data_IF_684439121510
#
_entry.id   IF_684439121510
#
_cell.length_a   1.000
_cell.length_b   1.000
_cell.length_c   1.000
_cell.angle_alpha   90.00
_cell.angle_beta   90.00
_cell.angle_gamma   90.00
#
_symmetry.space_group_name_H-M   'P 1'
#
loop_
_entity.id
_entity.type
_entity.pdbx_description
1 polymer ?
#
# COMPACT_ATOMS: atom_id res chain seq x y z
N UNK A 1 1.98 -19.02 -11.62
CA UNK A 1 1.06 -19.92 -11.91
C UNK A 1 0.36 -19.40 -11.03
N UNK A 2 -1.09 -19.19 -11.33
CA UNK A 2 -2.15 -18.57 -11.26
C UNK A 2 -3.39 -19.53 -10.39
N UNK A 3 -3.84 -19.60 -9.28
CA UNK A 3 -5.17 -20.09 -8.89
C UNK A 3 -6.04 -18.59 -8.00
N UNK A 4 -6.61 -18.70 -8.84
CA UNK A 4 -7.46 -16.97 -7.69
C UNK A 4 -8.95 -17.75 -7.77
N UNK A 5 -9.41 -18.56 -7.26
CA UNK A 5 -10.81 -18.46 -6.62
C UNK A 5 -10.93 -20.03 -5.64
N UNK A 6 -11.15 -19.34 -4.52
CA UNK A 6 -10.42 -20.48 -3.34
C UNK A 6 -9.36 -20.10 -2.70
N UNK A 7 -9.16 -20.35 -1.25
CA UNK A 7 -7.99 -20.54 0.03
C UNK A 7 -7.49 -21.23 -1.20
N UNK A 8 -5.78 -20.63 -1.77
CA UNK A 8 -5.10 -21.20 -2.21
C UNK A 8 -4.31 -22.14 -1.12
N UNK A 9 -3.91 -23.76 -1.89
CA UNK A 9 -3.28 -24.80 -1.13
C UNK A 9 -2.15 -24.04 0.05
N UNK A 10 -1.26 -23.38 -0.37
CA UNK A 10 -0.71 -22.67 0.35
C UNK A 10 -0.93 -21.58 1.95
N UNK A 11 -1.77 -20.74 1.34
CA UNK A 11 -3.12 -20.35 2.04
C UNK A 11 -3.24 -21.36 3.42
N UNK A 12 -3.53 -22.43 3.15
CA UNK A 12 -4.22 -23.45 3.90
C UNK A 12 -3.02 -24.15 4.89
N UNK A 13 -1.93 -24.56 4.17
CA UNK A 13 -0.55 -25.13 4.72
C UNK A 13 -0.23 -23.78 5.82
N UNK A 14 -0.34 -22.39 5.24
CA UNK A 14 0.49 -21.49 6.26
C UNK A 14 -0.65 -21.14 7.25
N UNK A 15 -2.50 -21.21 7.31
CA UNK A 15 -3.32 -21.01 8.44
C UNK A 15 -3.19 -22.04 9.23
N UNK A 16 -2.58 -23.33 9.26
CA UNK A 16 -2.36 -23.91 10.24
C UNK A 16 -0.81 -24.35 10.45
N UNK A 17 0.00 -23.39 10.59
CA UNK A 17 1.50 -23.25 10.94
C UNK A 17 1.36 -22.02 11.45
N UNK A 18 0.41 -20.46 11.73
CA UNK A 18 0.50 -19.74 12.09
C UNK A 18 -0.36 -20.01 13.46
N UNK A 19 0.62 -18.94 14.42
CA UNK A 19 0.18 -19.12 15.81
C UNK A 19 -1.47 -18.09 16.37
N UNK A 20 -1.52 -17.41 16.92
CA UNK A 20 -2.88 -16.75 17.69
C UNK A 20 -2.45 -15.11 17.16
N UNK A 21 -1.60 -14.89 17.73
CA UNK A 21 -1.04 -13.71 17.44
C UNK A 21 -0.44 -12.89 15.79
N UNK A 22 -0.20 -14.60 15.16
CA UNK A 22 0.41 -14.42 14.11
C UNK A 22 -0.79 -14.26 12.85
N UNK A 23 -1.85 -15.22 13.32
CA UNK A 23 -3.17 -15.14 12.89
C UNK A 23 -3.88 -13.70 12.56
N UNK A 24 -3.76 -12.86 13.56
CA UNK A 24 -4.38 -11.68 13.42
C UNK A 24 -3.26 -10.48 12.08
N UNK A 25 -2.32 -10.76 12.13
CA UNK A 25 -1.62 -10.39 11.03
C UNK A 25 -1.59 -11.15 9.68
N UNK A 26 -1.76 -12.20 9.42
CA UNK A 26 -2.74 -12.90 8.63
C UNK A 26 -3.95 -12.95 8.30
N UNK A 27 -4.56 -12.12 8.04
CA UNK A 27 -5.90 -11.97 7.99
C UNK A 27 -6.80 -12.87 6.95
N UNK A 28 -8.08 -13.25 7.18
CA UNK A 28 -9.19 -13.85 6.51
C UNK A 28 -9.05 -13.23 5.15
N UNK A 29 -8.42 -11.97 4.13
CA UNK A 29 -8.60 -11.54 2.97
C UNK A 29 -7.29 -11.50 2.68
N UNK A 30 -6.11 -12.31 2.79
CA UNK A 30 -4.50 -12.30 2.49
C UNK A 30 -4.76 -13.59 1.59
N UNK A 31 -3.90 -13.49 0.91
CA UNK A 31 -3.19 -14.44 -0.25
C UNK A 31 -2.03 -14.44 -0.39
N UNK A 32 -1.12 -15.46 -0.32
CA UNK A 32 0.22 -15.29 -0.68
C UNK A 32 0.38 -15.25 -2.04
N UNK A 33 1.53 -13.70 -2.37
CA UNK A 33 1.51 -13.50 -3.80
C UNK A 33 3.00 -13.74 -4.14
N UNK A 34 4.32 -14.43 -3.56
CA UNK A 34 5.51 -14.51 -3.77
C UNK A 34 6.03 -15.29 -2.54
N UNK A 35 7.44 -15.07 -3.23
CA UNK A 35 8.40 -15.89 -1.65
C UNK A 35 9.84 -14.82 -1.68
N UNK A 36 10.71 -14.91 -1.17
CA UNK A 36 11.63 -14.36 -0.69
C UNK A 36 12.50 -15.07 -0.13
N UNK A 37 13.87 -15.44 -1.16
CA UNK A 37 14.94 -15.83 -0.60
C UNK A 37 16.32 -15.04 -0.32
N UNK A 38 16.95 -16.09 0.63
CA UNK A 38 18.26 -14.92 0.90
C UNK A 38 19.46 -16.14 0.52
N UNK A 39 20.54 -15.43 0.24
CA UNK A 39 21.90 -16.13 -0.32
C UNK A 39 22.20 -16.76 1.21
N UNK A 40 22.79 -17.86 1.13
CA UNK A 40 23.42 -17.75 2.39
C UNK A 40 24.85 -17.85 2.08
N UNK A 41 25.93 -17.03 2.47
CA UNK A 41 27.09 -16.51 1.92
C UNK A 41 28.31 -17.76 2.00
N UNK A 42 28.08 -18.70 3.10
CA UNK A 42 28.97 -20.03 3.46
C UNK A 42 28.75 -21.04 2.10
N UNK A 43 27.64 -21.53 1.51
CA UNK A 43 27.07 -22.22 0.51
C UNK A 43 26.83 -22.13 -0.85
N UNK A 44 27.13 -20.77 -0.66
CA UNK A 44 25.86 -20.13 -2.27
C UNK A 44 24.93 -20.29 -2.29
N UNK A 45 24.49 -20.92 -1.39
CA UNK A 45 23.21 -21.71 -1.91
C UNK A 45 21.73 -20.41 -1.62
N UNK A 46 20.52 -20.40 -2.46
CA UNK A 46 19.49 -19.47 -2.25
C UNK A 46 18.72 -20.16 -1.79
N UNK A 47 18.35 -19.61 -0.02
CA UNK A 47 17.10 -20.52 0.78
C UNK A 47 15.92 -19.85 0.75
N UNK A 48 14.67 -20.27 0.39
CA UNK A 48 13.35 -19.65 0.88
C UNK A 48 13.55 -19.17 2.18
N UNK A 49 13.17 -18.03 2.90
CA UNK A 49 13.68 -17.52 4.12
C UNK A 49 12.01 -16.59 4.30
N UNK A 50 11.45 -16.07 3.51
CA UNK A 50 9.88 -15.25 3.83
C UNK A 50 8.98 -15.39 2.73
N UNK A 51 7.45 -15.44 3.30
CA UNK A 51 6.38 -15.38 2.05
C UNK A 51 6.12 -14.08 2.34
N UNK A 52 5.40 -14.21 0.96
CA UNK A 52 4.69 -12.18 0.67
C UNK A 52 3.33 -12.93 0.62
N UNK A 53 2.54 -11.87 1.96
CA UNK A 53 1.26 -12.12 1.74
C UNK A 53 0.57 -10.58 0.85
N UNK A 54 -0.38 -10.43 0.31
CA UNK A 54 -1.17 -9.45 0.21
C UNK A 54 -2.42 -9.56 0.16
N UNK A 55 -2.89 -8.39 1.20
CA UNK A 55 -4.87 -8.33 1.03
C UNK A 55 -5.73 -8.23 -0.47
N UNK A 56 -6.40 -9.14 -0.46
CA UNK A 56 -7.07 -9.12 -1.58
C UNK A 56 -8.65 -9.13 -1.72
N UNK A 57 -8.99 -8.66 -0.79
CA UNK A 57 -10.15 -7.63 -1.16
C UNK A 57 -10.13 -6.60 -1.68
N UNK A 58 -8.65 -6.49 -1.89
CA UNK A 58 -8.33 -4.77 -2.45
C UNK A 58 -8.33 -4.71 -4.33
N UNK A 59 -7.67 -5.82 -4.53
CA UNK A 59 -7.24 -6.13 -5.98
C UNK A 59 -8.18 -6.63 -6.53
N UNK A 60 -9.37 -7.05 -6.26
CA UNK A 60 -10.66 -8.23 -6.56
C UNK A 60 -11.72 -7.96 -5.63
N UNK A 61 -11.83 -7.23 -5.11
CA UNK A 61 -13.56 -7.01 -4.39
C UNK A 61 -14.28 -8.10 -5.13
N UNK A 62 -15.30 -8.87 -4.50
CA UNK A 62 -16.15 -9.43 -4.70
C UNK A 62 -17.51 -8.58 -4.99
N UNK A 63 -18.65 -9.04 -5.81
CA UNK A 63 -19.68 -8.06 -6.26
C UNK A 63 -20.34 -7.87 -4.97
N UNK A 64 -20.58 -8.54 -3.90
CA UNK A 64 -21.25 -7.91 -2.90
C UNK A 64 -20.61 -7.34 -2.00
N UNK A 65 -19.23 -7.06 -1.85
CA UNK A 65 -18.46 -5.86 -0.88
C UNK A 65 -18.47 -4.95 -2.10
N UNK A 66 -18.52 -5.06 -3.13
CA UNK A 66 -18.45 -3.41 -4.32
C UNK A 66 -19.74 -2.94 -3.75
N UNK A 67 -20.53 -3.87 -3.88
CA UNK A 67 -22.34 -3.15 -3.73
C UNK A 67 -22.25 -2.67 -2.65
N UNK A 68 -22.01 -3.43 -1.76
CA UNK A 68 -22.10 -2.63 -0.48
C UNK A 68 -21.28 -1.56 0.42
N UNK A 69 -20.67 -1.57 -0.07
CA UNK A 69 -19.51 -0.12 -0.25
C UNK A 69 -20.08 1.02 -0.70
N UNK A 70 -20.54 0.72 -2.42
CA UNK A 70 -21.78 1.61 -3.18
C UNK A 70 -22.90 2.37 -2.16
N UNK A 71 -23.38 1.01 -1.87
CA UNK A 71 -24.92 1.76 -1.04
C UNK A 71 -24.36 2.62 0.15
N UNK A 72 -23.17 2.36 1.01
CA UNK A 72 -22.48 3.36 2.02
C UNK A 72 -22.67 4.88 1.36
N UNK A 73 -21.78 4.79 0.44
CA UNK A 73 -21.41 6.04 -0.36
C UNK A 73 -22.29 6.93 -0.29
N UNK A 74 -23.20 6.28 -1.83
CA UNK A 74 -24.73 6.77 -1.96
C UNK A 74 -25.66 7.60 -0.82
N UNK A 75 -25.68 6.52 0.21
CA UNK A 75 -26.74 6.75 1.13
C UNK A 75 -25.88 8.00 1.96
N UNK A 76 -24.80 7.88 2.19
CA UNK A 76 -23.99 9.48 2.51
C UNK A 76 -24.11 10.11 1.93
N UNK A 77 -23.96 10.13 0.82
CA UNK A 77 -24.08 11.28 -0.20
C UNK A 77 -25.64 11.99 -0.29
N UNK A 78 -26.65 11.07 -0.11
CA UNK A 78 -27.54 11.19 0.07
C UNK A 78 -27.79 12.28 1.08
N UNK A 79 -27.55 11.59 2.05
CA UNK A 79 -27.74 12.58 3.57
C UNK A 79 -26.85 13.72 3.40
N UNK A 80 -25.92 14.12 2.72
CA UNK A 80 -25.25 15.26 2.91
C UNK A 80 -25.85 16.26 1.78
N UNK A 81 -26.40 15.88 0.48
CA UNK A 81 -27.47 16.63 0.03
C UNK A 81 -28.58 16.82 0.88
N UNK A 82 -28.97 16.10 1.51
CA UNK A 82 -30.40 16.34 2.39
C UNK A 82 -29.93 17.51 3.64
N UNK A 83 -28.78 17.62 3.84
CA UNK A 83 -28.29 18.16 5.01
C UNK A 83 -27.74 20.06 4.11
N UNK A 84 -27.82 19.93 3.05
CA UNK A 84 -27.38 21.06 2.40
C UNK A 84 -29.09 21.59 2.12
N UNK A 85 -29.91 20.84 1.76
CA UNK A 85 -31.28 21.43 1.28
C UNK A 85 -31.89 22.04 2.80
N UNK A 86 -31.83 20.85 3.97
CA UNK A 86 -32.37 20.71 4.74
C UNK A 86 -31.58 20.63 6.23
N UNK A 87 -31.08 21.07 7.02
CA UNK A 87 -30.38 20.80 8.24
C UNK A 87 -30.78 19.69 9.20
N UNK A 88 -31.99 19.81 9.58
CA UNK A 88 -32.96 18.81 10.04
C UNK A 88 -34.59 19.16 10.44
N UNK A 89 -35.13 17.92 10.47
CA UNK A 89 -36.72 18.01 10.30
C UNK A 89 -36.66 17.13 8.86
N UNK A 90 -38.30 17.06 8.52
CA UNK A 90 -38.36 16.81 7.66
C UNK A 90 -38.57 17.39 6.21
N UNK A 91 -38.02 16.71 5.06
CA UNK A 91 -38.41 17.80 3.48
C UNK A 91 -39.75 17.87 3.21
N UNK A 92 -40.27 19.31 2.59
CA UNK A 92 -41.12 19.53 2.45
C UNK A 92 -41.00 18.73 0.80
N UNK A 93 -42.70 18.81 0.37
CA UNK A 93 -42.80 18.21 -1.04
C UNK A 93 -42.01 19.23 -2.17
N UNK A 94 -41.60 20.01 -2.90
CA UNK A 94 -40.53 20.61 -3.45
C UNK A 94 -39.17 20.70 -3.12
N UNK A 95 -38.56 20.24 -1.87
CA UNK A 95 -37.48 19.98 -1.54
C UNK A 95 -37.31 18.52 -1.56
N UNK A 96 -38.01 17.51 -1.71
CA UNK A 96 -37.69 16.08 -2.15
C UNK A 96 -37.40 16.02 -3.48
N UNK A 97 -38.40 16.96 -4.22
CA UNK A 97 -38.43 16.71 -5.92
C UNK A 97 -36.78 17.50 -5.92
N UNK A 98 -36.16 18.69 -4.97
CA UNK A 98 -35.41 18.88 -5.40
C UNK A 98 -33.79 18.21 -4.84
N UNK A 99 -33.81 17.17 -4.41
CA UNK A 99 -33.03 16.41 -3.50
C UNK A 99 -32.77 15.19 -4.60
N UNK A 100 -33.74 14.79 -5.01
CA UNK A 100 -34.21 14.10 -6.49
C UNK A 100 -33.71 14.57 -7.50
N UNK A 101 -33.91 15.48 -8.12
CA UNK A 101 -33.07 15.91 -8.97
C UNK A 101 -31.16 16.24 -9.07
N UNK A 102 -30.96 16.77 -7.85
CA UNK A 102 -29.80 16.67 -7.52
C UNK A 102 -29.05 15.26 -7.68
N UNK A 103 -30.11 14.31 -6.99
CA UNK A 103 -29.47 12.95 -6.91
C UNK A 103 -29.21 12.07 -8.46
N UNK A 104 -29.98 12.52 -9.26
CA UNK A 104 -30.36 11.85 -10.36
C UNK A 104 -28.92 12.66 -11.66
N UNK A 105 -28.51 13.69 -11.01
CA UNK A 105 -27.41 14.02 -11.71
C UNK A 105 -26.00 14.12 -10.85
N UNK A 106 -26.07 13.60 -9.45
CA UNK A 106 -24.64 13.44 -8.68
C UNK A 106 -23.85 12.79 -9.21
N UNK A 107 -22.34 11.99 -9.18
CA UNK A 107 -21.82 11.71 -10.09
C UNK A 107 -21.46 10.22 -9.30
N UNK A 108 -22.06 10.43 -8.03
CA UNK A 108 -21.39 9.57 -6.53
C UNK A 108 -22.74 8.13 -7.11
N UNK A 109 -24.02 9.12 -7.30
CA UNK A 109 -25.01 8.39 -7.17
C UNK A 109 -25.20 7.43 -8.95
N UNK A 110 -24.44 8.31 -9.57
CA UNK A 110 -24.42 7.80 -10.91
C UNK A 110 -23.12 6.19 -10.74
N UNK A 111 -22.83 6.18 -9.70
CA UNK A 111 -21.33 5.28 -9.73
C UNK A 111 -22.34 3.90 -10.00
N UNK A 112 -21.65 2.83 -10.28
CA UNK A 112 -21.90 1.30 -10.66
C UNK A 112 -20.81 0.70 -9.37
N UNK A 113 -21.05 -0.45 -9.14
CA UNK A 113 -20.10 -1.33 -8.17
C UNK A 113 -18.77 -1.90 -8.95
N UNK A 114 -18.75 -1.54 -9.86
CA UNK A 114 -17.16 -2.24 -10.70
C UNK A 114 -16.65 -0.66 -10.60
N UNK A 115 -17.12 0.51 -10.65
CA UNK A 115 -16.60 2.13 -10.43
C UNK A 115 -15.75 2.27 -9.14
N UNK A 116 -16.23 1.50 -7.88
CA UNK A 116 -15.69 1.00 -6.80
C UNK A 116 -13.91 0.98 -6.62
N UNK A 117 -13.18 1.78 -6.56
CA UNK A 117 -11.96 1.88 -6.91
C UNK A 117 -11.47 0.42 -5.72
N UNK A 118 -10.23 0.07 -6.41
CA UNK A 118 -9.27 -0.73 -5.41
C UNK A 118 -9.25 0.01 -4.38
N UNK A 119 -9.06 -0.75 -2.96
CA UNK A 119 -8.38 -0.13 -1.51
C UNK A 119 -6.98 0.01 -1.87
N UNK A 120 -6.42 0.62 -0.67
CA UNK A 120 -4.82 0.47 -0.35
C UNK A 120 -4.16 -0.57 -0.32
N UNK A 121 -3.42 -0.48 -1.10
CA UNK A 121 -2.27 -2.01 -0.67
C UNK A 121 -1.81 -2.20 0.54
N UNK A 122 -1.94 -3.18 0.95
CA UNK A 122 -1.56 -3.88 2.11
C UNK A 122 -0.45 -5.00 1.58
N UNK A 123 0.48 -5.26 1.86
CA UNK A 123 1.62 -6.41 1.75
C UNK A 123 2.32 -6.55 3.22
N UNK A 124 2.62 -8.17 3.35
CA UNK A 124 2.70 -8.17 4.65
C UNK A 124 3.86 -9.43 4.14
N UNK A 125 5.48 -9.16 5.18
CA UNK A 125 6.55 -10.66 4.99
C UNK A 125 6.71 -11.30 6.70
N UNK A 126 6.57 -12.58 5.77
CA UNK A 126 6.55 -13.87 7.18
C UNK A 126 7.75 -14.53 7.13
N UNK A 127 8.32 -14.52 8.19
CA UNK A 127 9.53 -15.27 8.09
C UNK A 127 9.00 -17.04 8.41
N UNK A 128 9.64 -17.89 7.04
CA UNK A 128 9.34 -19.15 7.01
C UNK A 128 10.08 -19.81 7.74
N UNK A 129 10.05 -20.75 8.89
CA UNK A 129 10.88 -21.87 9.50
C UNK A 129 9.82 -22.83 9.17
N UNK A 130 10.53 -24.14 8.74
CA UNK A 130 10.01 -25.25 8.04
C UNK A 130 8.33 -25.77 9.54
N UNK A 131 8.91 -24.94 10.18
CA UNK A 131 7.88 -25.49 11.49
C UNK A 131 6.37 -24.40 11.67
N UNK A 132 6.90 -23.05 11.72
CA UNK A 132 6.61 -21.84 12.14
C UNK A 132 6.80 -20.37 10.89
N UNK A 133 5.53 -19.77 11.08
CA UNK A 133 5.24 -18.59 10.13
C UNK A 133 5.39 -17.11 11.14
N UNK A 134 6.01 -16.39 11.02
CA UNK A 134 6.08 -15.38 11.78
C UNK A 134 6.10 -14.06 10.98
N UNK A 135 5.26 -12.98 11.46
CA UNK A 135 5.45 -11.76 10.99
C UNK A 135 6.49 -10.82 11.13
N UNK A 136 7.31 -10.40 10.31
CA UNK A 136 8.01 -9.77 10.20
C UNK A 136 8.23 -8.45 10.04
N UNK A 137 6.96 -7.94 8.75
CA UNK A 137 6.51 -6.54 8.80
C UNK A 137 5.44 -6.48 8.03
N UNK A 138 5.19 -5.25 7.51
CA UNK A 138 4.15 -4.24 6.19
C UNK A 138 4.45 -3.44 6.09
N UNK A 139 3.75 -3.13 4.73
CA UNK A 139 4.17 -1.67 3.83
C UNK A 139 2.79 -1.60 3.36
N UNK A 140 2.13 -0.59 3.48
CA UNK A 140 0.94 -0.14 3.40
C UNK A 140 1.14 1.22 2.46
N UNK A 141 0.16 1.29 1.19
CA UNK A 141 -0.13 2.93 0.85
C UNK A 141 -1.03 3.61 1.83
N UNK A 142 -0.15 4.58 1.75
CA UNK A 142 -1.21 5.86 2.63
C UNK A 142 -1.99 7.10 1.83
N UNK A 143 -2.99 6.56 1.27
CA UNK A 143 -3.81 7.11 0.34
C UNK A 143 -4.16 8.77 0.37
N UNK A 144 -3.80 9.03 1.93
CA UNK A 144 -3.93 10.43 2.39
C UNK A 144 -3.22 11.56 1.80
N UNK A 145 -2.14 10.74 2.34
CA UNK A 145 -0.96 11.56 1.90
C UNK A 145 -0.64 11.31 0.57
N UNK A 146 -0.92 10.48 -0.22
CA UNK A 146 -1.14 10.30 -1.54
C UNK A 146 -1.68 11.31 -2.33
N UNK A 147 -2.91 11.94 -1.76
CA UNK A 147 -3.62 12.58 -2.71
C UNK A 147 -3.46 13.85 -2.11
N UNK A 148 -3.06 14.04 -0.80
CA UNK A 148 -2.77 15.60 -0.23
C UNK A 148 -1.03 16.04 -1.20
N UNK A 149 0.03 15.00 -1.31
CA UNK A 149 0.70 15.45 -1.90
C UNK A 149 0.80 15.41 -3.33
N UNK A 150 -0.15 14.99 -3.84
CA UNK A 150 -0.21 14.80 -5.35
C UNK A 150 -1.22 16.09 -5.72
N UNK A 151 -2.43 16.38 -4.93
CA UNK A 151 -2.78 17.90 -5.10
C UNK A 151 -1.77 18.86 -5.20
N UNK A 152 -1.24 19.06 -4.37
CA UNK A 152 0.07 20.06 -4.10
C UNK A 152 0.65 20.02 -5.49
N UNK A 153 1.57 18.83 -5.93
CA UNK A 153 2.42 18.85 -7.19
C UNK A 153 1.66 18.64 -8.23
N UNK A 154 0.18 18.34 -8.33
CA UNK A 154 -0.13 18.01 -9.65
C UNK A 154 -0.15 17.13 -10.42
N UNK A 155 0.44 15.70 -9.49
CA UNK A 155 1.29 14.65 -10.16
C UNK A 155 0.80 13.14 -9.10
N UNK A 156 0.49 12.26 -9.68
CA UNK A 156 0.88 11.39 -9.00
C UNK A 156 2.29 11.05 -8.05
N UNK A 157 1.80 11.09 -6.43
CA UNK A 157 3.15 10.89 -6.31
C UNK A 157 2.75 9.53 -4.86
N UNK A 158 3.29 8.80 -5.19
CA UNK A 158 2.77 7.40 -4.12
C UNK A 158 3.76 7.79 -3.04
N UNK A 159 2.95 7.00 -1.98
CA UNK A 159 3.26 7.22 -0.37
C UNK A 159 3.16 6.05 0.56
N UNK A 160 4.25 5.60 0.66
CA UNK A 160 3.89 4.31 1.68
C UNK A 160 4.12 4.44 3.32
N UNK A 161 3.29 3.71 4.24
CA UNK A 161 4.52 3.54 5.24
C UNK A 161 4.59 1.80 5.70
N UNK A 162 5.36 2.02 6.18
CA UNK A 162 6.07 0.51 6.76
C UNK A 162 6.13 0.23 8.06
N UNK A 163 5.93 -0.94 8.93
CA UNK A 163 6.00 -1.16 10.12
C UNK A 163 6.75 -2.50 9.98
N UNK A 164 7.56 -2.44 11.08
CA UNK A 164 8.84 -3.39 11.36
C UNK A 164 8.64 -4.27 12.97
N UNK A 165 8.29 -5.46 13.10
CA UNK A 165 8.54 -6.45 14.39
C UNK A 165 10.01 -5.75 14.97
N UNK A 166 9.01 -5.43 16.21
CA UNK A 166 10.30 -5.30 17.59
C UNK A 166 11.06 -3.66 16.80
N UNK A 167 10.66 -2.83 16.03
CA UNK A 167 10.99 -1.83 15.75
C UNK A 167 10.09 -0.74 15.83
N UNK A 168 10.87 0.35 16.89
CA UNK A 168 10.02 1.96 17.31
C UNK A 168 9.18 2.31 16.63
N UNK A 169 9.86 2.47 15.57
CA UNK A 169 9.84 3.63 14.77
C UNK A 169 9.06 3.18 13.55
N UNK A 170 7.54 3.54 12.87
CA UNK A 170 7.15 3.83 11.62
C UNK A 170 8.49 4.88 10.78
N UNK A 171 8.34 3.72 9.40
CA UNK A 171 8.96 4.39 8.49
C UNK A 171 7.85 4.62 6.98
N UNK A 172 8.34 6.04 7.03
CA UNK A 172 7.61 6.73 6.02
C UNK A 172 8.12 7.03 4.60
N UNK A 173 7.96 6.51 3.59
CA UNK A 173 9.03 6.25 2.21
C UNK A 173 7.57 7.65 1.15
N UNK A 174 8.06 8.19 0.86
CA UNK A 174 7.33 9.40 -0.26
C UNK A 174 8.28 9.07 -1.60
N UNK A 175 7.39 9.52 -3.03
CA UNK A 175 7.74 9.57 -3.83
C UNK A 175 7.91 11.49 -3.89
N UNK A 176 8.91 11.16 -4.30
CA UNK A 176 9.66 12.68 -4.84
C UNK A 176 9.87 13.20 -6.13
N UNK A 177 9.09 13.81 -6.76
CA UNK A 177 9.50 14.60 -8.53
C UNK A 177 9.22 15.67 -8.50
N UNK A 178 10.83 15.73 -8.64
CA UNK A 178 11.58 16.87 -9.53
C UNK A 178 10.71 17.98 -10.61
N UNK A 179 10.73 16.93 -11.43
CA UNK A 179 9.81 17.52 -13.05
C UNK A 179 9.82 16.01 -13.92
N UNK A 180 9.02 16.26 -14.85
CA UNK A 180 8.37 15.43 -15.68
C UNK A 180 8.73 14.29 -16.68
N UNK A 181 10.58 14.09 -16.92
CA UNK A 181 11.08 13.53 -17.39
C UNK A 181 12.08 12.54 -15.89
N UNK A 182 12.02 12.80 -14.51
CA UNK A 182 13.16 12.11 -13.89
C UNK A 182 12.45 11.36 -13.56
N UNK A 183 12.87 9.84 -13.27
CA UNK A 183 12.41 8.94 -13.34
C UNK A 183 12.05 8.68 -11.61
N UNK A 184 11.33 8.06 -10.79
CA UNK A 184 10.46 8.07 -9.39
C UNK A 184 11.83 8.16 -8.70
N UNK A 185 11.75 9.03 -7.69
CA UNK A 185 12.56 8.89 -6.46
C UNK A 185 11.83 8.68 -5.36
N UNK A 186 11.80 7.63 -4.48
CA UNK A 186 11.46 7.70 -3.16
C UNK A 186 12.98 7.76 -2.01
N UNK A 187 11.86 8.89 -1.08
CA UNK A 187 12.76 9.39 0.48
C UNK A 187 12.04 8.86 1.44
N UNK A 188 12.94 8.36 2.29
CA UNK A 188 12.53 8.33 3.71
C UNK A 188 13.52 8.27 4.65
N UNK A 189 13.83 7.89 6.14
CA UNK A 189 14.45 8.21 7.00
C UNK A 189 14.62 7.04 7.86
N UNK A 190 15.46 5.91 8.25
CA UNK A 190 15.88 4.84 9.06
C UNK A 190 16.79 4.90 9.89
N UNK A 191 16.17 5.06 11.37
CA UNK A 191 17.07 4.65 12.41
C UNK A 191 17.64 3.63 12.65
N UNK A 192 18.81 3.61 12.49
CA UNK A 192 19.45 2.27 13.06
C UNK A 192 19.76 2.11 14.50
N UNK A 193 19.23 1.45 15.37
CA UNK A 193 18.71 1.72 16.95
C UNK A 193 19.89 1.06 17.60
N UNK A 194 21.16 0.50 16.82
CA UNK A 194 22.00 -0.66 17.48
C UNK A 194 23.70 0.68 16.64
N UNK A 195 23.44 2.05 15.67
CA UNK A 195 23.91 2.98 15.95
C UNK A 195 23.98 4.14 16.20
N UNK A 196 22.90 4.14 16.67
CA UNK A 196 22.08 4.77 17.61
C UNK A 196 21.96 6.31 16.14
N UNK A 197 22.05 6.01 15.08
CA UNK A 197 21.97 7.04 13.77
C UNK A 197 20.63 7.02 12.78
N UNK A 198 20.73 8.34 12.42
CA UNK A 198 19.54 8.31 11.23
C UNK A 198 20.16 8.82 10.42
N UNK A 199 19.72 7.95 9.49
CA UNK A 199 20.06 7.80 7.90
C UNK A 199 18.84 8.53 7.32
N UNK A 200 19.05 8.83 6.10
CA UNK A 200 18.57 9.64 5.21
C UNK A 200 18.97 9.29 3.72
N UNK A 201 17.71 8.48 3.21
CA UNK A 201 17.90 7.75 2.30
C UNK A 201 16.63 8.21 0.94
N UNK A 202 17.51 7.42 -0.36
CA UNK A 202 16.83 7.72 -1.03
C UNK A 202 16.55 6.41 -1.97
N UNK A 203 15.71 5.86 -2.93
CA UNK A 203 15.79 4.89 -3.74
C UNK A 203 14.94 5.39 -4.98
N UNK A 204 16.27 5.24 -5.92
CA UNK A 204 16.53 6.35 -7.33
C UNK A 204 15.88 4.90 -8.47
N UNK A 205 14.69 5.33 -9.43
CA UNK A 205 14.78 4.86 -10.28
C UNK A 205 15.49 4.76 -11.86
N UNK A 206 16.02 3.66 -12.41
CA UNK A 206 17.45 3.56 -13.09
C UNK A 206 16.31 3.98 -14.43
N UNK A 207 17.26 5.28 -15.46
CA UNK A 207 16.50 6.11 -16.30
C UNK A 207 16.32 4.61 -17.78
N UNK A 208 17.16 3.89 -17.87
CA UNK A 208 17.31 2.86 -18.86
C UNK A 208 17.51 1.80 -17.90
N UNK A 209 16.42 0.89 -18.11
CA UNK A 209 16.49 -0.45 -17.78
C UNK A 209 15.41 -1.17 -18.25
N UNK A 210 15.12 -2.67 -19.11
CA UNK A 210 14.33 -3.15 -19.79
C UNK A 210 13.35 -3.87 -18.22
N UNK A 211 13.87 -3.85 -17.43
CA UNK A 211 13.45 -4.30 -16.27
C UNK A 211 12.80 -3.11 -15.41
N UNK A 212 12.62 -2.99 -14.14
CA UNK A 212 11.78 -2.29 -13.05
C UNK A 212 13.26 -1.96 -11.90
N UNK A 213 14.53 -1.07 -12.10
CA UNK A 213 15.47 -1.49 -11.84
C UNK A 213 15.86 0.11 -10.74
N UNK A 214 16.29 -0.04 -9.26
CA UNK A 214 16.29 1.05 -8.64
C UNK A 214 17.90 0.82 -8.23
N UNK A 215 18.42 2.27 -7.55
CA UNK A 215 19.86 2.78 -6.71
C UNK A 215 19.12 3.27 -5.29
N UNK A 216 19.73 2.49 -4.58
CA UNK A 216 19.44 2.79 -3.43
C UNK A 216 20.49 4.11 -2.98
N UNK A 217 20.24 5.03 -2.12
CA UNK A 217 21.73 5.97 -1.85
C UNK A 217 21.55 6.37 -0.51
N UNK A 218 22.73 6.75 0.03
CA UNK A 218 22.94 7.16 1.55
C UNK A 218 23.69 8.81 1.26
N UNK A 219 23.31 9.71 1.55
CA UNK A 219 23.97 11.00 1.39
C UNK A 219 24.81 11.38 -0.05
N UNK A 220 23.75 10.51 -1.08
CA UNK A 220 24.12 10.51 -2.43
C UNK A 220 25.16 9.70 -3.01
N UNK A 221 25.50 8.91 -2.22
CA UNK A 221 26.07 7.92 -2.42
C UNK A 221 25.55 6.62 -3.01
N UNK A 222 25.73 5.85 -3.73
CA UNK A 222 25.27 4.44 -3.84
C UNK A 222 25.45 3.93 -3.04
N UNK A 223 24.28 3.06 -2.13
CA UNK A 223 24.82 1.93 -1.04
C UNK A 223 23.84 0.63 -1.25
N UNK A 224 23.55 0.61 -2.56
CA UNK A 224 22.96 -0.53 -2.98
C UNK A 224 21.74 -0.40 -4.26
N UNK A 225 21.23 -1.70 -4.82
CA UNK A 225 20.74 -2.02 -5.60
C UNK A 225 19.19 -2.77 -5.33
N UNK A 226 18.48 -2.63 -6.51
CA UNK A 226 17.51 -3.56 -6.48
C UNK A 226 17.19 -3.51 -7.83
N UNK A 227 18.35 -4.99 -8.35
CA UNK A 227 17.52 -5.15 -10.25
C UNK A 227 16.35 -6.53 -10.51
N UNK A 228 15.39 -5.74 -11.34
CA UNK A 228 14.11 -5.55 -11.40
C UNK A 228 13.57 -6.48 -12.22
N UNK A 229 13.46 -7.98 -12.94
CA UNK A 229 12.81 -7.97 -14.10
C UNK A 229 11.32 -8.43 -13.96
N UNK A 230 11.00 -7.12 -14.51
CA UNK A 230 9.07 -7.03 -14.83
C UNK A 230 8.94 -8.70 -16.00
N UNK A 231 8.36 -9.64 -14.96
CA UNK A 231 8.00 -10.78 -15.89
C UNK A 231 6.31 -11.44 -15.90
N UNK A 232 5.84 -10.64 -17.34
CA UNK A 232 4.21 -10.84 -17.42
C UNK A 232 3.86 -10.24 -16.39
N UNK A 233 2.73 -10.62 -15.44
CA UNK A 233 1.93 -9.61 -14.49
C UNK A 233 2.76 -9.94 -12.99
N UNK A 234 4.04 -10.43 -12.82
CA UNK A 234 4.85 -10.43 -11.89
C UNK A 234 5.99 -9.86 -11.88
N UNK A 235 6.53 -10.20 -10.59
CA UNK A 235 7.72 -9.14 -10.34
C UNK A 235 8.78 -9.22 -9.52
N UNK A 236 9.87 -9.91 -10.42
CA UNK A 236 11.21 -10.77 -9.78
C UNK A 236 12.25 -9.58 -9.48
N UNK A 237 12.85 -9.75 -8.53
CA UNK A 237 13.86 -8.70 -8.22
C UNK A 237 15.35 -9.36 -7.27
N UNK A 238 16.52 -8.69 -7.12
CA UNK A 238 17.72 -9.08 -6.71
C UNK A 238 17.51 -7.75 -5.76
N UNK A 239 17.52 -7.85 -4.71
CA UNK A 239 18.00 -6.52 -3.74
C UNK A 239 19.45 -7.11 -3.31
N UNK A 240 20.64 -5.76 -3.30
CA UNK A 240 22.35 -5.75 -3.34
C UNK A 240 22.43 -4.55 -2.27
N UNK A 241 23.05 -4.56 -0.84
CA UNK A 241 23.32 -3.60 -0.38
C UNK A 241 24.59 -3.82 0.26
N UNK A 242 25.30 -2.90 -0.16
CA UNK A 242 27.07 -2.41 0.10
C UNK A 242 27.37 -2.40 1.22
N UNK A 243 26.48 -1.69 1.39
CA UNK A 243 27.01 -0.56 2.60
C UNK A 243 26.89 -1.91 3.97
N UNK A 244 28.16 -2.16 4.36
CA UNK A 244 27.93 -3.13 5.22
C UNK A 244 27.24 -3.38 7.03
N UNK A 245 27.52 -1.91 7.32
CA UNK A 245 26.26 -1.84 8.34
C UNK A 245 25.00 -2.02 8.10
N UNK A 246 24.46 -1.68 7.01
CA UNK A 246 23.15 -1.87 6.51
C UNK A 246 22.64 -3.09 6.17
N UNK A 247 24.07 -3.94 5.44
CA UNK A 247 23.34 -4.57 4.61
C UNK A 247 23.82 -5.83 6.06
N UNK A 248 24.00 -6.04 7.41
CA UNK A 248 24.10 -7.11 8.34
C UNK A 248 22.79 -6.65 9.08
N UNK A 249 22.54 -5.14 8.96
CA UNK A 249 20.66 -4.81 9.43
C UNK A 249 19.48 -5.67 8.86
N UNK A 250 18.89 -6.71 10.05
CA UNK A 250 17.51 -7.21 9.37
C UNK A 250 16.83 -6.45 9.07
N UNK A 251 16.47 -5.16 10.02
CA UNK A 251 15.37 -4.34 9.75
C UNK A 251 15.39 -3.98 8.55
N UNK A 252 16.94 -3.39 8.36
CA UNK A 252 16.92 -1.91 6.94
C UNK A 252 17.03 -3.08 5.76
N UNK A 253 16.97 -4.70 5.68
CA UNK A 253 17.07 -5.30 4.54
C UNK A 253 15.54 -5.79 4.73
N UNK A 254 14.64 -6.25 5.41
CA UNK A 254 13.37 -6.00 5.46
C UNK A 254 12.01 -4.93 5.00
N UNK A 255 13.08 -3.96 5.24
CA UNK A 255 12.36 -2.61 4.98
C UNK A 255 12.24 -2.41 3.46
N UNK A 256 13.66 -2.38 2.86
CA UNK A 256 13.63 -2.22 1.50
C UNK A 256 13.57 -3.87 0.51
N UNK A 257 13.28 -4.96 0.99
CA UNK A 257 12.04 -6.02 0.64
C UNK A 257 10.73 -5.80 0.52
N UNK A 258 10.27 -5.21 1.49
CA UNK A 258 8.88 -4.29 1.50
C UNK A 258 9.01 -3.45 0.72
N UNK A 259 9.22 -2.52 0.73
CA UNK A 259 9.36 -1.91 -0.98
C UNK A 259 9.47 -1.96 -1.86
N UNK A 260 10.51 -3.23 -2.33
CA UNK A 260 10.64 -4.20 -3.91
C UNK A 260 9.42 -4.86 -3.96
N UNK A 261 8.92 -5.40 -2.98
CA UNK A 261 7.70 -6.01 -3.44
C UNK A 261 6.40 -5.43 -3.48
N UNK A 262 6.28 -4.23 -3.46
CA UNK A 262 5.26 -3.24 -3.87
C UNK A 262 5.82 -2.24 -5.36
N UNK A 263 6.97 -2.81 -5.64
CA UNK A 263 7.23 -2.44 -7.30
C UNK A 263 6.25 -3.33 -8.37
N UNK A 264 5.74 -4.33 -8.32
CA UNK A 264 5.07 -4.78 -9.27
C UNK A 264 3.56 -4.41 -9.76
N UNK A 265 3.06 -3.38 -8.61
CA UNK A 265 1.75 -2.80 -8.09
C UNK A 265 2.06 -1.44 -8.17
N UNK A 266 3.32 -0.86 -8.81
CA UNK A 266 3.22 1.23 -8.44
C UNK A 266 2.13 1.22 -9.54
N UNK A 267 2.38 0.53 -11.18
CA UNK A 267 1.52 0.71 -11.96
C UNK A 267 -0.40 0.84 -11.71
N UNK A 268 -0.44 -0.17 -11.08
CA UNK A 268 -1.77 0.31 -10.84
C UNK A 268 -2.30 1.23 -10.02
N UNK A 269 -1.66 1.03 -8.95
CA UNK A 269 -1.18 2.29 -7.65
C UNK A 269 -1.39 3.65 -8.00
N UNK A 270 -1.08 4.22 -9.34
CA UNK A 270 -0.89 5.00 -9.94
C UNK A 270 -2.25 5.53 -10.59
N UNK A 271 -2.76 4.35 -11.21
CA UNK A 271 -3.82 4.48 -11.85
C UNK A 271 -5.08 4.77 -10.95
N UNK A 272 -5.01 3.97 -9.90
CA UNK A 272 -5.92 4.49 -8.61
C UNK A 272 -5.94 5.40 -8.08
N UNK A 273 -4.45 6.19 -8.09
CA UNK A 273 -4.37 7.08 -7.07
C UNK A 273 -4.71 8.54 -8.32
N UNK A 274 -4.92 8.30 -9.53
CA UNK A 274 -5.15 9.06 -10.95
C UNK A 274 -6.60 8.89 -10.70
N UNK A 275 -7.40 8.48 -10.52
CA UNK A 275 -8.82 8.43 -10.73
C UNK A 275 -9.17 8.99 -9.46
N UNK A 276 -8.66 8.87 -7.63
CA UNK A 276 -8.64 9.68 -6.94
C UNK A 276 -8.38 10.91 -6.86
N UNK A 277 -7.38 11.67 -7.43
CA UNK A 277 -7.29 13.03 -7.72
C UNK A 277 -8.21 13.13 -8.67
N UNK A 278 -8.46 13.40 -9.77
CA UNK A 278 -9.52 13.66 -10.59
C UNK A 278 -11.25 13.42 -10.08
N UNK A 279 -11.23 12.59 -8.94
CA UNK A 279 -12.77 12.77 -8.20
C UNK A 279 -12.50 14.00 -7.22
N UNK A 280 -11.25 13.91 -6.77
CA UNK A 280 -10.95 14.73 -5.61
C UNK A 280 -11.15 16.66 -6.26
N UNK A 281 -10.28 17.11 -7.50
CA UNK A 281 -10.97 17.93 -8.05
C UNK A 281 -11.93 18.67 -9.07
N UNK A 282 -12.97 17.39 -9.05
CA UNK A 282 -14.07 17.68 -9.04
C UNK A 282 -15.21 17.61 -7.92
N UNK A 283 -15.07 18.04 -7.02
CA UNK A 283 -15.28 17.95 -5.88
C UNK A 283 -15.90 16.42 -4.89
N UNK A 284 -15.85 15.81 -5.60
CA UNK A 284 -16.45 14.33 -5.26
C UNK A 284 -15.38 13.29 -4.35
N UNK A 285 -14.77 14.39 -2.70
CA UNK A 285 -13.57 13.79 -2.06
C UNK A 285 -14.05 12.62 -1.21
N UNK A 286 -15.18 12.48 -1.28
CA UNK A 286 -16.19 11.32 -0.47
C UNK A 286 -15.84 9.93 -1.29
N UNK A 287 -15.62 9.80 -2.85
CA UNK A 287 -15.17 8.96 -3.26
C UNK A 287 -13.96 7.93 -3.10
N UNK A 288 -13.22 9.07 -2.33
CA UNK A 288 -12.00 8.34 -1.62
C UNK A 288 -12.45 7.71 -0.04
N UNK A 289 -12.53 6.51 -0.27
CA UNK A 289 -13.36 6.02 0.96
C UNK A 289 -11.25 5.97 1.59
N UNK A 290 -11.43 6.30 2.92
CA UNK A 290 -10.21 6.08 3.89
C UNK A 290 -10.68 4.79 5.40
N UNK A 291 -9.54 3.84 5.03
CA UNK A 291 -10.02 3.06 5.57
C UNK A 291 -9.55 3.27 7.29
N UNK A 292 -10.11 2.34 8.51
CA UNK A 292 -9.76 2.45 9.62
C UNK A 292 -8.36 2.73 10.05
N UNK A 293 -7.80 1.61 9.45
CA UNK A 293 -6.39 1.33 9.74
C UNK A 293 -5.46 2.57 9.33
N UNK A 294 -5.79 2.93 8.06
CA UNK A 294 -5.25 3.91 8.03
C UNK A 294 -5.58 5.51 8.96
N UNK A 295 -7.11 5.43 8.86
CA UNK A 295 -7.04 6.69 10.51
C UNK A 295 -6.10 5.97 12.09
N UNK A 296 -5.93 4.92 12.00
CA UNK A 296 -5.09 4.47 12.94
C UNK A 296 -3.57 4.92 12.90
N UNK A 297 -3.15 4.31 11.96
CA UNK A 297 -1.87 5.30 11.64
C UNK A 297 -1.55 6.16 11.54
N UNK A 298 -2.19 7.39 11.47
CA UNK A 298 -2.79 8.72 11.32
C UNK A 298 -2.87 9.55 12.51
N UNK A 299 -3.36 8.24 13.86
CA UNK A 299 -3.88 8.99 15.19
C UNK A 299 -2.66 10.11 15.68
N UNK A 300 -2.51 10.85 16.49
CA UNK A 300 -1.56 11.82 16.76
C UNK A 300 -1.49 10.91 18.50
N UNK A 301 -0.14 9.78 18.36
CA UNK A 301 -0.09 9.36 19.65
C UNK A 301 0.05 10.19 20.71
N UNK A 302 0.75 11.34 20.43
CA UNK A 302 0.74 12.32 21.79
C UNK A 302 -0.35 12.96 22.68
N UNK A 303 -1.45 12.66 21.56
CA UNK A 303 -3.28 13.44 22.07
C UNK A 303 -3.99 12.46 23.24
N UNK A 304 -3.22 11.63 23.37
CA UNK A 304 -3.23 10.39 25.17
C UNK A 304 -2.15 10.66 26.14
N UNK A 305 -1.55 11.42 25.72
CA UNK A 305 -0.32 11.48 27.15
C UNK A 305 -0.36 12.59 27.50
#
# INVERSE_FOLDING_TARGET
>A
MWAFMGLHPTNIDLLQKLKKAEDQRFGANMDVCGTISEKNMKSGEWNQSHMVGIRTDIWNPDAAQQSSILNRLQADRQTQLRKEIKRSGRLSQSQKKNLERQLERDPVNKMRPQDIENRRLVMKIFKTTGEQIRWTGSVEEMVTRELHNSLGVKRTILSFVTNLQGYEYMTYMQENNRTFRIPSIFSFSYFDERLEKMWYLKIKRKWISIGADFVIEASNQPIGEIDGALIGLGYNAHVYVYEQTLAKDRKFLDLITLFTTTVGYHSAMRRSLKRRLKATQRGHCMQNIIEDEEFRLLRNPRAAA
#
